data_IF_509693304057
#
_entry.id   IF_509693304057
#
_cell.length_a   1.000
_cell.length_b   1.000
_cell.length_c   1.000
_cell.angle_alpha   90.00
_cell.angle_beta   90.00
_cell.angle_gamma   90.00
#
_symmetry.space_group_name_H-M   'P 1'
#
loop_
_entity.id
_entity.type
_entity.pdbx_description
1 polymer ?
#
# COMPACT_ATOMS: atom_id res chain seq x y z
N UNK A 1 22.16 23.99 2.58
CA UNK A 1 21.42 22.85 1.33
C UNK A 1 22.01 23.11 0.09
N UNK A 2 23.12 22.96 -0.80
CA UNK A 2 23.31 23.30 -1.76
C UNK A 2 22.54 22.92 -2.29
N UNK A 3 21.85 23.26 -3.84
CA UNK A 3 20.63 23.02 -5.01
C UNK A 3 21.65 22.48 -6.07
N UNK A 4 21.77 21.22 -6.39
CA UNK A 4 22.07 20.67 -7.66
C UNK A 4 21.72 21.33 -8.72
N UNK A 5 22.42 21.95 -10.41
CA UNK A 5 21.81 21.61 -11.01
C UNK A 5 20.60 21.07 -11.74
N UNK A 6 19.92 21.65 -12.34
CA UNK A 6 18.44 21.17 -12.50
C UNK A 6 18.31 19.80 -13.25
N UNK A 7 19.45 19.77 -14.70
CA UNK A 7 19.90 18.68 -14.88
C UNK A 7 20.46 17.35 -14.91
N UNK A 8 21.42 17.62 -13.80
CA UNK A 8 21.56 16.90 -12.72
C UNK A 8 21.16 15.86 -11.91
N UNK A 9 19.82 16.84 -11.29
CA UNK A 9 18.75 16.20 -10.28
C UNK A 9 17.77 15.21 -11.33
N UNK A 10 17.14 15.69 -12.25
CA UNK A 10 16.27 14.72 -12.96
C UNK A 10 16.91 13.70 -13.32
N UNK A 11 18.37 13.24 -13.52
CA UNK A 11 19.10 12.19 -14.12
C UNK A 11 19.32 11.34 -12.95
N UNK A 12 19.37 11.96 -11.65
CA UNK A 12 19.61 10.99 -10.50
C UNK A 12 17.87 10.70 -9.95
N UNK A 13 17.25 11.39 -10.09
CA UNK A 13 15.40 10.91 -9.75
C UNK A 13 15.51 9.68 -10.64
N UNK A 14 15.57 10.08 -11.96
CA UNK A 14 15.20 8.50 -13.11
C UNK A 14 16.34 7.52 -12.19
N UNK A 15 17.05 7.53 -12.57
CA UNK A 15 18.04 6.47 -11.56
C UNK A 15 17.56 5.52 -10.30
N UNK A 16 17.42 6.38 -9.27
CA UNK A 16 16.79 5.60 -7.89
C UNK A 16 15.31 5.93 -8.01
N UNK A 17 14.55 6.16 -8.73
CA UNK A 17 12.98 6.51 -8.34
C UNK A 17 12.53 4.76 -8.08
N UNK A 18 13.03 4.16 -9.51
CA UNK A 18 12.33 2.42 -9.79
C UNK A 18 12.97 1.93 -7.99
N UNK A 19 13.77 2.18 -7.47
CA UNK A 19 14.16 1.20 -6.52
C UNK A 19 13.73 1.50 -5.21
N UNK A 20 13.41 3.23 -4.91
CA UNK A 20 12.93 4.20 -4.19
C UNK A 20 11.61 3.31 -3.99
N UNK A 21 10.57 3.04 -4.79
CA UNK A 21 9.26 2.72 -5.23
C UNK A 21 9.49 1.41 -4.99
N UNK A 22 10.43 0.37 -5.18
CA UNK A 22 10.49 -1.18 -4.92
C UNK A 22 10.48 -1.09 -3.53
N UNK A 23 12.09 -0.83 -3.21
CA UNK A 23 11.94 -1.29 -1.76
C UNK A 23 11.71 -0.66 -0.40
N UNK A 24 11.12 0.85 -0.92
CA UNK A 24 10.07 1.11 0.63
C UNK A 24 8.76 0.77 0.59
N UNK A 25 8.07 -0.11 1.50
CA UNK A 25 6.83 -0.74 1.36
C UNK A 25 6.16 0.30 1.17
N UNK A 26 5.60 1.04 1.89
CA UNK A 26 4.69 1.90 1.81
C UNK A 26 4.23 2.27 -0.04
N UNK A 27 5.09 3.06 -0.31
CA UNK A 27 5.06 3.20 -2.03
C UNK A 27 4.72 2.20 -2.76
N UNK A 28 5.62 0.86 -2.40
CA UNK A 28 5.27 -0.02 -3.09
C UNK A 28 3.84 -0.77 -3.10
N UNK A 29 3.08 -0.61 -2.07
CA UNK A 29 2.12 -0.87 -1.79
C UNK A 29 1.08 0.27 -2.59
N UNK A 30 0.82 1.67 -2.34
CA UNK A 30 0.70 2.46 -2.78
C UNK A 30 0.62 2.19 -4.33
N UNK A 31 1.65 1.94 -4.96
CA UNK A 31 1.82 1.64 -6.46
C UNK A 31 0.49 0.54 -7.03
N UNK A 32 0.93 -0.79 -5.84
CA UNK A 32 0.24 -1.77 -6.37
C UNK A 32 -1.48 -1.48 -6.10
N UNK A 33 -1.93 -1.04 -5.05
CA UNK A 33 -3.42 -0.41 -4.91
C UNK A 33 -3.81 0.37 -5.99
N UNK A 34 -2.66 1.83 -6.20
CA UNK A 34 -3.72 2.20 -7.00
C UNK A 34 -3.55 2.23 -8.63
N UNK A 35 -3.09 0.92 -9.06
CA UNK A 35 -2.91 0.51 -9.88
C UNK A 35 -4.23 -0.06 -10.26
N UNK A 36 -5.02 -0.82 -9.31
CA UNK A 36 -6.02 -1.43 -9.48
C UNK A 36 -7.15 -0.66 -8.64
N UNK A 37 -6.78 0.19 -8.36
CA UNK A 37 -8.09 1.56 -8.45
C UNK A 37 -8.40 1.93 -9.56
N UNK A 38 -7.41 2.75 -10.20
CA UNK A 38 -7.33 2.96 -11.71
C UNK A 38 -8.39 1.88 -12.72
N UNK A 39 -8.32 1.10 -12.47
CA UNK A 39 -8.67 -0.47 -12.90
C UNK A 39 -10.34 -0.43 -12.76
N UNK A 40 -10.74 0.58 -11.36
CA UNK A 40 -12.43 0.17 -11.30
C UNK A 40 -12.75 1.25 -11.63
N UNK A 41 -14.40 0.68 -12.24
CA UNK A 41 -15.27 1.90 -13.42
C UNK A 41 -15.92 2.30 -12.05
N UNK A 42 -15.49 3.06 -11.23
CA UNK A 42 -16.27 3.66 -9.84
C UNK A 42 -15.49 5.05 -9.69
N UNK A 43 -16.31 5.96 -9.44
CA UNK A 43 -15.69 7.36 -9.19
C UNK A 43 -14.92 6.95 -7.82
N UNK A 44 -13.85 8.13 -7.66
CA UNK A 44 -12.69 7.89 -6.13
C UNK A 44 -13.47 8.74 -5.35
N UNK A 45 -13.71 9.15 -4.44
CA UNK A 45 -13.90 10.10 -3.05
C UNK A 45 -12.69 10.63 -2.64
N UNK A 46 -12.92 11.60 -2.01
CA UNK A 46 -11.63 12.34 -1.15
C UNK A 46 -11.38 11.52 0.19
N UNK A 47 -12.38 10.52 0.66
CA UNK A 47 -12.02 9.23 1.17
C UNK A 47 -11.50 8.50 1.21
N UNK A 48 -11.83 7.96 0.32
CA UNK A 48 -10.64 6.43 -0.52
C UNK A 48 -9.50 6.73 -0.55
N UNK A 49 -8.82 8.14 -0.98
CA UNK A 49 -7.62 8.77 -0.69
C UNK A 49 -7.06 8.53 0.44
N UNK A 50 -7.53 9.30 1.97
CA UNK A 50 -7.21 9.01 3.01
C UNK A 50 -7.26 7.71 3.39
N UNK A 51 -8.22 6.58 3.02
CA UNK A 51 -8.11 5.40 3.57
C UNK A 51 -7.35 4.54 2.97
N UNK A 52 -7.02 4.98 1.66
CA UNK A 52 -5.69 4.55 1.10
C UNK A 52 -4.39 4.62 1.49
N UNK A 53 -3.96 5.87 2.07
CA UNK A 53 -2.59 6.56 3.05
C UNK A 53 -2.34 5.36 4.04
N UNK A 54 -3.66 5.52 4.67
CA UNK A 54 -3.75 4.63 6.20
C UNK A 54 -3.49 3.62 5.78
N UNK A 55 -4.19 2.70 4.88
CA UNK A 55 -4.24 1.35 4.38
C UNK A 55 -2.41 0.81 3.85
N UNK A 56 -2.33 1.33 2.89
CA UNK A 56 -0.83 1.74 2.84
C UNK A 56 0.39 1.76 3.91
N UNK A 57 0.48 2.32 4.72
CA UNK A 57 1.45 2.45 5.36
C UNK A 57 1.64 1.06 6.67
N UNK A 58 -0.01 0.76 7.01
CA UNK A 58 -0.21 -0.34 8.01
C UNK A 58 0.22 -1.54 7.23
N UNK A 59 -0.53 -2.37 6.23
CA UNK A 59 -0.05 -3.24 5.65
C UNK A 59 1.38 -4.27 5.27
N UNK A 60 2.38 -2.71 5.58
CA UNK A 60 3.44 -3.51 5.47
C UNK A 60 4.30 -3.90 7.13
N UNK A 61 3.41 -2.90 8.09
CA UNK A 61 3.91 -2.99 9.62
C UNK A 61 3.07 -3.66 10.62
N UNK A 62 1.93 -4.22 10.50
CA UNK A 62 1.00 -4.78 11.02
C UNK A 62 0.96 -6.42 10.74
N UNK A 63 0.38 -7.56 11.73
CA UNK A 63 0.47 -8.72 11.51
C UNK A 63 -0.72 -9.06 11.59
N UNK A 64 -1.47 -8.35 11.71
CA UNK A 64 -2.80 -8.27 11.47
C UNK A 64 -3.84 -6.68 10.71
N UNK A 65 -4.29 -6.66 10.05
CA UNK A 65 -5.25 -5.49 9.58
C UNK A 65 -6.66 -5.47 9.77
N UNK A 66 -7.31 -4.76 10.30
CA UNK A 66 -8.83 -5.02 9.64
C UNK A 66 -9.04 -3.26 9.15
N UNK A 67 -9.77 -3.95 7.67
CA UNK A 67 -10.03 -2.75 7.14
C UNK A 67 -11.34 -3.01 6.17
N UNK A 68 -11.73 -1.94 5.32
CA UNK A 68 -12.93 -1.56 4.54
C UNK A 68 -12.61 -2.98 3.21
N UNK A 69 -13.68 -3.38 2.85
CA UNK A 69 -13.88 -4.44 2.18
C UNK A 69 -13.26 -4.28 1.20
N UNK A 70 -13.24 -3.23 0.51
CA UNK A 70 -12.50 -2.47 -1.02
C UNK A 70 -11.05 -2.91 -1.06
N UNK A 71 -10.31 -2.26 0.41
CA UNK A 71 -9.12 -2.24 0.42
C UNK A 71 -8.47 -3.76 0.42
N UNK A 72 -9.71 -4.24 1.45
CA UNK A 72 -9.00 -5.49 1.99
C UNK A 72 -9.15 -6.66 0.57
N UNK A 73 -9.77 -6.50 -0.43
CA UNK A 73 -9.89 -7.12 -2.17
C UNK A 73 -8.42 -6.71 -2.30
N UNK A 74 -8.41 -5.59 -2.59
CA UNK A 74 -7.44 -4.76 -3.87
C UNK A 74 -6.15 -5.49 -3.16
N UNK A 75 -5.71 -5.34 -1.38
CA UNK A 75 -4.47 -5.87 -1.26
C UNK A 75 -4.53 -7.70 -1.68
N UNK A 76 -5.59 -8.16 -1.53
CA UNK A 76 -5.63 -9.79 -1.93
C UNK A 76 -5.22 -10.20 -3.03
N UNK A 77 -5.81 -9.14 -3.98
CA UNK A 77 -5.93 -8.94 -5.51
C UNK A 77 -4.22 -9.08 -5.84
N UNK A 78 -3.65 -8.16 -4.93
CA UNK A 78 -2.08 -7.67 -4.96
C UNK A 78 -1.15 -8.30 -4.92
N UNK A 79 -1.98 -9.42 -3.87
CA UNK A 79 -1.21 -10.39 -3.46
C UNK A 79 -0.55 -9.94 -2.06
N UNK A 80 -0.40 -8.84 -1.80
CA UNK A 80 0.48 -8.18 -0.23
C UNK A 80 0.31 -8.73 1.00
N UNK A 81 -1.00 -9.10 1.18
CA UNK A 81 -0.73 -9.95 2.78
C UNK A 81 -0.08 -11.47 2.35
N UNK A 82 0.81 -11.84 1.75
CA UNK A 82 1.35 -13.13 1.36
C UNK A 82 2.64 -12.20 1.40
N UNK A 83 3.05 -10.97 0.70
CA UNK A 83 4.15 -10.27 0.46
C UNK A 83 4.76 -9.88 2.19
N UNK A 84 4.31 -8.88 2.98
CA UNK A 84 4.39 -8.66 3.96
C UNK A 84 3.77 -9.78 4.98
N UNK A 85 3.59 -10.82 5.21
CA UNK A 85 3.13 -11.84 5.92
C UNK A 85 1.73 -11.35 7.01
N UNK A 86 0.45 -10.48 6.16
CA UNK A 86 -0.16 -9.83 7.18
C UNK A 86 -1.65 -10.36 6.67
N UNK A 87 -2.48 -10.50 8.49
CA UNK A 87 -3.33 -11.46 7.80
C UNK A 87 -4.17 -9.79 7.46
N UNK A 88 -5.38 -10.30 6.40
CA UNK A 88 -5.81 -8.84 6.36
C UNK A 88 -7.45 -9.66 6.61
N UNK A 89 -8.36 -8.98 7.77
CA UNK A 89 -9.71 -9.73 7.82
C UNK A 89 -10.43 -7.80 7.45
N UNK A 90 -12.01 -7.82 7.25
CA UNK A 90 -12.82 -7.00 7.49
C UNK A 90 -13.78 -6.98 8.83
N UNK A 91 -13.46 -7.90 9.38
CA UNK A 91 -14.40 -8.02 10.35
C UNK A 91 -13.75 -7.93 11.67
N UNK A 92 -13.73 -7.56 13.14
CA UNK A 92 -13.51 -6.99 14.23
C UNK A 92 -13.58 -8.36 14.82
N UNK A 93 -14.53 -9.30 14.72
CA UNK A 93 -15.02 -10.45 15.41
C UNK A 93 -13.86 -11.85 14.79
N UNK A 94 -13.30 -11.76 13.83
CA UNK A 94 -12.18 -12.29 13.34
C UNK A 94 -10.69 -12.48 14.11
N UNK A 95 -10.61 -11.19 14.99
CA UNK A 95 -9.38 -10.94 15.69
C UNK A 95 -9.08 -12.24 16.58
N UNK A 96 -9.41 -12.70 17.33
CA UNK A 96 -9.68 -14.00 18.36
C UNK A 96 -8.69 -15.34 17.74
N UNK A 97 -9.15 -15.31 16.50
CA UNK A 97 -8.91 -16.19 15.35
C UNK A 97 -7.68 -16.02 14.75
N UNK A 98 -7.19 -14.75 14.20
CA UNK A 98 -6.25 -14.13 14.02
C UNK A 98 -5.23 -14.16 14.66
N UNK A 99 -5.28 -14.11 16.11
CA UNK A 99 -4.20 -14.29 16.72
C UNK A 99 -3.62 -15.53 17.00
N UNK A 100 -3.86 -16.60 16.63
CA UNK A 100 -4.03 -18.06 17.02
C UNK A 100 -2.82 -18.46 15.81
N UNK A 101 -2.73 -17.67 14.44
CA UNK A 101 -2.13 -18.03 13.71
C UNK A 101 -0.95 -16.85 13.48
N UNK A 102 -1.37 -16.05 13.76
CA UNK A 102 -0.36 -15.10 13.40
C UNK A 102 1.00 -14.90 14.75
#
# INVERSE_FOLDING_TARGET
>A
MRRLPEFEESAILRRFSPSIINECPTYFIEREIGIRIEQQVRPIEENDFRDMQSFCAVVAYADIVVAENMFSNLATQSSLHKKYRTLITTKLADIPNALRVA
#
